data_IF_657185732175
#
_entry.id   IF_657185732175
#
_cell.length_a   1.000
_cell.length_b   1.000
_cell.length_c   1.000
_cell.angle_alpha   90.00
_cell.angle_beta   90.00
_cell.angle_gamma   90.00
#
_symmetry.space_group_name_H-M   'P 1'
#
loop_
_entity.id
_entity.type
_entity.pdbx_description
1 polymer ?
#
# COMPACT_ATOMS: atom_id res chain seq x y z
N UNK A 1 -58.92 -33.67 13.73
CA UNK A 1 -59.06 -35.16 13.07
C UNK A 1 -58.17 -35.05 11.82
N UNK A 2 -57.13 -36.03 12.13
CA UNK A 2 -56.18 -36.80 11.35
C UNK A 2 -56.00 -36.33 9.37
N UNK A 3 -54.63 -35.88 9.14
CA UNK A 3 -53.95 -36.03 8.08
C UNK A 3 -52.63 -35.60 8.05
N UNK A 4 -51.71 -36.17 8.07
CA UNK A 4 -50.75 -37.83 7.06
C UNK A 4 -49.53 -37.50 7.62
N UNK A 5 -49.02 -38.67 8.35
CA UNK A 5 -48.51 -40.21 7.94
C UNK A 5 -47.38 -39.71 6.95
N UNK A 6 -46.14 -39.88 7.55
CA UNK A 6 -45.07 -39.95 6.96
C UNK A 6 -44.04 -41.25 7.12
N UNK A 7 -43.94 -42.35 6.40
CA UNK A 7 -43.56 -43.50 6.21
C UNK A 7 -42.27 -43.64 6.50
N UNK A 8 -42.09 -45.07 7.15
CA UNK A 8 -40.94 -45.59 7.32
C UNK A 8 -39.98 -46.32 6.31
N UNK A 9 -39.04 -46.15 5.97
CA UNK A 9 -38.25 -46.90 5.37
C UNK A 9 -36.54 -46.63 6.15
N UNK A 10 -35.73 -46.98 6.67
CA UNK A 10 -35.65 -48.47 7.09
C UNK A 10 -34.71 -48.75 5.90
N UNK A 11 -33.02 -48.62 6.04
CA UNK A 11 -32.39 -49.57 5.65
C UNK A 11 -31.02 -49.42 6.63
N UNK A 12 -30.38 -50.32 7.23
CA UNK A 12 -29.19 -50.29 7.73
C UNK A 12 -28.56 -50.69 6.84
N UNK A 13 -26.87 -50.72 6.93
CA UNK A 13 -25.96 -51.51 6.88
C UNK A 13 -24.25 -50.55 6.65
N UNK A 14 -23.52 -51.36 7.61
CA UNK A 14 -22.06 -50.89 7.84
C UNK A 14 -21.78 -51.54 6.37
N UNK A 15 -20.57 -50.58 5.50
CA UNK A 15 -19.13 -50.82 4.65
C UNK A 15 -18.17 -50.32 5.02
N UNK A 16 -17.39 -51.26 5.97
CA UNK A 16 -15.87 -50.93 5.92
C UNK A 16 -15.50 -50.78 3.97
N UNK A 17 -14.47 -49.40 4.42
CA UNK A 17 -13.31 -49.79 3.11
C UNK A 17 -12.04 -48.96 3.68
N UNK A 18 -10.92 -50.41 3.77
CA UNK A 18 -9.46 -50.64 3.64
C UNK A 18 -8.75 -49.12 4.30
N UNK A 19 -7.62 -49.14 5.34
CA UNK A 19 -6.87 -49.01 5.18
C UNK A 19 -6.04 -49.04 3.99
N UNK A 20 -5.87 -47.84 2.81
CA UNK A 20 -4.71 -47.94 2.37
C UNK A 20 -3.12 -46.96 2.27
N UNK A 21 -2.24 -47.72 2.98
CA UNK A 21 -0.90 -47.04 2.79
C UNK A 21 -0.41 -46.73 1.52
N UNK A 22 -0.85 -45.43 0.98
CA UNK A 22 -0.65 -44.97 -0.16
C UNK A 22 0.83 -44.78 0.37
N UNK A 23 2.15 -45.17 -0.02
CA UNK A 23 3.49 -44.49 -0.06
C UNK A 23 3.17 -42.99 -0.75
N UNK A 24 3.59 -41.93 -0.20
CA UNK A 24 3.78 -40.65 -1.12
C UNK A 24 5.00 -40.59 -1.57
N UNK A 25 4.82 -40.06 -3.08
CA UNK A 25 6.08 -39.84 -3.83
C UNK A 25 7.08 -38.61 -3.06
N UNK A 26 8.30 -39.22 -2.88
CA UNK A 26 8.85 -38.08 -2.69
C UNK A 26 8.82 -37.21 -3.40
N UNK A 27 8.14 -35.20 -3.31
CA UNK A 27 8.81 -34.54 -4.10
C UNK A 27 9.69 -33.91 -4.59
N UNK A 28 10.42 -34.15 -5.41
CA UNK A 28 11.13 -34.00 -5.88
C UNK A 28 11.79 -32.33 -5.47
N UNK A 29 13.12 -32.15 -5.35
CA UNK A 29 13.10 -30.67 -4.35
C UNK A 29 12.51 -30.12 -5.64
N UNK A 30 12.34 -28.75 -5.77
CA UNK A 30 11.71 -27.88 -6.46
C UNK A 30 12.90 -27.17 -6.52
N UNK A 31 13.45 -27.61 -7.80
CA UNK A 31 14.79 -26.63 -7.76
C UNK A 31 14.24 -24.86 -7.70
N UNK A 32 15.22 -24.95 -6.40
CA UNK A 32 15.18 -23.44 -6.20
C UNK A 32 15.59 -22.48 -6.98
N UNK A 33 14.37 -21.92 -8.01
CA UNK A 33 14.86 -20.60 -8.77
C UNK A 33 15.47 -19.56 -8.21
N UNK A 34 16.29 -19.60 -8.07
CA UNK A 34 17.27 -18.65 -7.60
C UNK A 34 16.55 -17.37 -8.01
N UNK A 35 15.49 -16.56 -7.36
CA UNK A 35 15.40 -15.73 -6.95
C UNK A 35 16.07 -14.36 -7.45
N UNK A 36 16.29 -13.88 -8.70
CA UNK A 36 17.01 -12.86 -9.34
C UNK A 36 16.51 -11.98 -8.30
N UNK A 37 17.49 -11.76 -7.15
CA UNK A 37 17.48 -10.29 -7.06
C UNK A 37 17.38 -9.13 -7.57
N UNK A 38 16.46 -8.05 -8.11
CA UNK A 38 16.47 -7.39 -8.50
C UNK A 38 16.74 -6.22 -8.16
N UNK A 39 17.81 -4.97 -8.23
CA UNK A 39 17.77 -4.05 -7.52
C UNK A 39 16.54 -3.40 -7.23
N UNK A 40 16.34 -2.11 -6.91
CA UNK A 40 15.47 -1.23 -6.64
C UNK A 40 14.99 -0.50 -7.82
N UNK A 41 13.74 0.18 -8.11
CA UNK A 41 13.29 0.53 -9.17
C UNK A 41 14.32 1.55 -10.17
N UNK A 42 14.81 1.04 -11.16
CA UNK A 42 15.91 1.88 -12.08
C UNK A 42 15.57 3.11 -12.59
N UNK A 43 16.55 3.95 -12.91
CA UNK A 43 16.06 5.22 -13.00
C UNK A 43 14.95 5.28 -14.54
N UNK A 44 15.18 4.78 -15.61
CA UNK A 44 14.59 4.11 -16.67
C UNK A 44 12.89 4.15 -15.71
N UNK A 45 12.80 3.30 -14.67
CA UNK A 45 11.76 3.19 -14.58
C UNK A 45 10.85 4.33 -13.74
N UNK A 46 11.85 4.79 -12.94
CA UNK A 46 11.46 6.05 -12.13
C UNK A 46 10.83 7.49 -13.04
N UNK A 47 11.83 7.96 -14.33
CA UNK A 47 11.06 8.26 -15.49
C UNK A 47 9.96 7.98 -15.91
N UNK A 48 10.17 6.67 -16.20
CA UNK A 48 8.56 6.77 -16.82
C UNK A 48 7.11 6.52 -15.95
N UNK A 49 7.22 6.39 -14.79
CA UNK A 49 6.53 6.61 -13.32
C UNK A 49 6.00 7.87 -14.00
N UNK A 50 6.84 8.93 -13.34
CA UNK A 50 7.08 10.36 -13.47
C UNK A 50 6.35 11.03 -14.95
N UNK A 51 6.97 10.71 -16.14
CA UNK A 51 6.21 11.22 -17.10
C UNK A 51 4.83 10.62 -17.41
N UNK A 52 4.62 9.23 -17.15
CA UNK A 52 2.97 8.73 -17.01
C UNK A 52 2.13 9.77 -16.59
N UNK A 53 2.38 9.58 -15.22
CA UNK A 53 1.93 10.42 -13.84
C UNK A 53 2.05 11.59 -14.72
N UNK A 54 2.51 12.73 -15.01
CA UNK A 54 2.47 14.03 -15.90
C UNK A 54 1.16 14.01 -16.68
N UNK A 55 1.43 13.16 -17.53
CA UNK A 55 0.39 12.98 -18.64
C UNK A 55 -0.93 12.61 -18.29
N UNK A 56 -1.26 11.88 -17.49
CA UNK A 56 -2.31 11.25 -16.68
C UNK A 56 -3.09 12.34 -16.18
N UNK A 57 -2.33 12.89 -15.80
CA UNK A 57 -2.99 14.23 -14.91
C UNK A 57 -3.07 15.60 -15.70
N UNK A 58 -2.79 15.16 -16.69
CA UNK A 58 -2.05 16.87 -17.42
C UNK A 58 -1.72 17.95 -16.78
N UNK A 59 -0.73 17.83 -15.88
CA UNK A 59 0.32 18.76 -14.99
C UNK A 59 1.46 18.16 -16.01
N UNK A 60 2.06 18.98 -16.58
CA UNK A 60 3.44 18.82 -17.02
C UNK A 60 4.19 19.14 -15.90
N UNK A 61 5.41 18.61 -15.90
CA UNK A 61 6.36 18.97 -14.87
C UNK A 61 7.21 20.58 -15.11
N UNK A 62 6.93 21.23 -14.52
CA UNK A 62 7.42 22.89 -14.60
C UNK A 62 9.31 22.88 -14.50
N UNK A 63 9.31 21.96 -13.45
CA UNK A 63 11.46 22.12 -12.89
C UNK A 63 11.01 20.14 -13.05
N UNK A 64 12.10 19.64 -12.51
CA UNK A 64 12.87 18.47 -12.32
C UNK A 64 12.46 18.11 -11.03
N UNK A 65 11.48 16.64 -11.02
CA UNK A 65 11.23 16.09 -9.72
C UNK A 65 12.50 15.11 -9.67
N UNK A 66 12.54 15.87 -7.91
CA UNK A 66 14.04 15.04 -7.57
C UNK A 66 13.76 13.36 -6.80
N UNK A 67 14.19 12.80 -6.78
CA UNK A 67 14.47 11.69 -6.51
C UNK A 67 15.33 10.67 -5.38
N UNK A 68 15.51 10.74 -4.20
CA UNK A 68 16.28 10.68 -3.43
C UNK A 68 15.90 9.27 -3.04
N UNK A 69 16.76 8.23 -3.53
CA UNK A 69 16.92 6.83 -2.65
C UNK A 69 17.49 6.86 -1.21
N UNK A 70 17.37 5.89 -0.38
CA UNK A 70 18.21 6.09 0.78
C UNK A 70 17.84 4.48 1.66
N UNK A 71 18.70 4.28 2.27
CA UNK A 71 19.06 2.98 2.86
C UNK A 71 17.53 2.60 3.93
N UNK A 72 16.95 1.74 3.95
CA UNK A 72 16.12 1.47 4.72
C UNK A 72 16.20 2.00 6.22
N UNK A 73 16.83 1.47 6.70
CA UNK A 73 17.87 2.22 8.72
C UNK A 73 17.27 4.07 8.53
N UNK A 74 17.92 4.64 7.08
CA UNK A 74 18.11 6.00 7.11
C UNK A 74 16.23 6.44 6.87
N UNK A 75 16.03 6.00 6.34
CA UNK A 75 14.32 6.10 5.50
C UNK A 75 13.60 5.91 7.14
N UNK A 76 13.82 5.11 7.54
CA UNK A 76 12.58 4.43 8.97
C UNK A 76 13.25 6.10 10.16
N UNK A 77 14.46 6.27 10.23
CA UNK A 77 14.80 7.91 10.85
C UNK A 77 14.05 8.93 10.64
N UNK A 78 14.20 9.16 9.38
CA UNK A 78 13.23 10.50 8.66
C UNK A 78 12.09 10.39 8.94
N UNK A 79 11.30 9.37 9.15
CA UNK A 79 9.95 8.91 9.88
C UNK A 79 9.49 9.61 11.34
N UNK A 80 10.48 9.14 11.96
CA UNK A 80 10.64 8.86 13.46
C UNK A 80 10.99 10.77 14.45
N UNK A 81 11.41 11.43 13.00
CA UNK A 81 11.41 13.34 13.34
C UNK A 81 10.29 13.95 13.27
N UNK A 82 9.07 13.32 12.54
CA UNK A 82 7.75 13.85 12.80
C UNK A 82 7.28 14.04 13.91
N UNK A 83 6.98 14.90 14.78
CA UNK A 83 6.26 14.85 15.59
C UNK A 83 4.85 14.92 15.90
N UNK A 84 4.92 14.02 16.10
CA UNK A 84 3.57 13.16 16.21
C UNK A 84 2.34 13.55 17.31
N UNK A 85 1.62 14.77 16.82
CA UNK A 85 0.18 15.40 17.40
C UNK A 85 -0.71 13.88 17.65
N UNK A 86 -1.21 13.39 18.86
CA UNK A 86 -2.06 11.87 18.89
C UNK A 86 -3.16 13.23 19.38
N UNK A 87 -4.14 12.56 19.05
CA UNK A 87 -6.03 12.88 19.48
C UNK A 87 -5.99 12.25 20.77
N UNK A 88 -6.90 12.24 21.32
CA UNK A 88 -7.64 11.28 22.31
C UNK A 88 -7.37 10.19 22.22
N UNK A 89 -7.74 9.26 21.39
CA UNK A 89 -8.14 8.23 21.09
C UNK A 89 -6.53 7.74 20.58
N UNK A 90 -5.39 8.33 20.51
CA UNK A 90 -3.96 8.18 20.37
C UNK A 90 -3.91 7.83 19.08
N UNK A 91 -4.50 7.99 18.00
CA UNK A 91 -4.63 8.75 16.34
C UNK A 91 -4.05 10.10 16.04
N UNK A 92 -2.96 9.65 15.20
CA UNK A 92 -2.94 11.23 14.82
C UNK A 92 -4.38 11.38 13.29
N UNK A 93 -3.83 12.44 13.36
CA UNK A 93 -4.77 12.90 11.76
C UNK A 93 -4.52 12.27 10.67
N UNK A 94 -3.42 12.06 10.56
CA UNK A 94 -2.52 11.06 9.52
C UNK A 94 -3.30 9.36 9.63
N UNK A 95 -3.28 8.94 10.92
CA UNK A 95 -3.17 7.65 10.83
C UNK A 95 -5.24 7.36 11.35
N UNK A 96 -5.70 8.62 11.43
CA UNK A 96 -7.03 8.54 11.23
C UNK A 96 -8.09 8.41 9.74
N UNK A 97 -6.97 9.05 8.92
CA UNK A 97 -7.21 9.05 7.13
C UNK A 97 -7.05 7.86 6.82
N UNK A 98 -6.13 6.83 7.11
CA UNK A 98 -5.61 5.73 6.34
C UNK A 98 -6.40 4.20 7.09
N UNK A 99 -7.29 4.45 8.18
CA UNK A 99 -7.99 3.67 8.72
C UNK A 99 -9.77 3.82 8.43
N UNK A 100 -9.72 5.23 7.88
CA UNK A 100 -10.94 5.65 7.35
C UNK A 100 -11.04 5.02 6.16
N UNK A 101 -9.80 4.84 5.32
CA UNK A 101 -9.94 4.91 4.22
C UNK A 101 -9.33 3.45 3.14
N UNK A 102 -9.42 2.17 4.54
CA UNK A 102 -9.03 1.27 4.92
C UNK A 102 -7.68 0.74 3.98
N UNK A 103 -6.95 1.89 4.07
CA UNK A 103 -5.28 1.64 3.49
C UNK A 103 -4.39 0.62 4.64
N UNK A 104 -4.74 0.39 5.55
CA UNK A 104 -4.52 -0.18 6.51
C UNK A 104 -5.06 -1.66 7.33
N UNK A 105 -4.17 -3.07 7.05
CA UNK A 105 -4.87 -4.33 7.81
C UNK A 105 -6.43 -4.43 8.29
N UNK A 106 -7.43 -4.92 8.55
CA UNK A 106 -8.64 -4.79 9.26
C UNK A 106 -8.14 -5.23 10.93
N UNK A 107 -9.20 -4.55 11.55
CA UNK A 107 -8.97 -4.59 13.03
C UNK A 107 -8.47 -6.23 13.36
N UNK A 108 -8.61 -7.33 12.90
CA UNK A 108 -8.87 -8.53 13.38
C UNK A 108 -7.50 -9.02 13.25
N UNK A 109 -6.27 -8.21 12.57
CA UNK A 109 -4.99 -8.35 11.94
C UNK A 109 -4.42 -7.47 12.51
N UNK A 110 -4.47 -6.09 13.02
CA UNK A 110 -3.75 -4.79 13.90
C UNK A 110 -3.57 -5.65 15.42
N UNK A 111 -4.02 -6.59 15.77
CA UNK A 111 -3.58 -6.73 17.14
C UNK A 111 -2.37 -7.77 17.70
N UNK A 112 -1.30 -7.81 16.61
CA UNK A 112 0.27 -8.39 16.40
C UNK A 112 1.04 -6.94 15.79
N UNK A 113 0.10 -5.73 15.70
CA UNK A 113 1.22 -4.94 15.18
C UNK A 113 1.09 -3.82 15.96
N UNK A 114 2.56 -3.17 16.35
CA UNK A 114 2.75 -2.04 17.08
C UNK A 114 1.59 -0.89 16.63
N UNK A 115 1.52 0.14 17.77
CA UNK A 115 0.80 1.29 17.72
C UNK A 115 0.23 1.75 16.44
N UNK A 116 -0.95 1.84 16.38
CA UNK A 116 -1.46 2.42 14.79
C UNK A 116 -0.28 3.40 14.03
N UNK A 117 0.66 4.05 15.19
CA UNK A 117 1.90 5.23 14.45
C UNK A 117 2.95 4.07 14.18
N UNK A 118 2.86 3.38 14.99
CA UNK A 118 4.09 2.25 14.60
C UNK A 118 4.11 1.71 13.50
N UNK A 119 3.18 0.90 13.04
CA UNK A 119 1.89 0.37 12.20
C UNK A 119 1.90 1.24 10.63
N UNK A 120 1.52 2.73 11.21
CA UNK A 120 2.19 3.47 9.54
C UNK A 120 3.42 3.83 9.63
N UNK A 121 4.65 3.84 10.05
CA UNK A 121 5.80 3.99 10.11
C UNK A 121 6.42 2.80 9.64
N UNK A 122 6.15 1.67 9.57
CA UNK A 122 6.12 0.11 9.26
C UNK A 122 5.97 -0.14 7.32
N UNK A 123 4.54 1.21 7.21
CA UNK A 123 3.97 1.03 5.84
C UNK A 123 4.20 1.76 4.96
N UNK A 124 4.76 3.66 5.44
CA UNK A 124 5.05 4.62 4.38
C UNK A 124 6.34 4.07 3.70
N UNK A 125 6.10 3.49 2.17
CA UNK A 125 6.70 3.08 1.17
C UNK A 125 7.48 4.20 0.85
N UNK A 126 7.50 5.56 0.66
CA UNK A 126 8.18 6.07 0.40
C UNK A 126 7.40 7.80 0.38
N UNK A 127 7.66 8.94 0.25
CA UNK A 127 7.29 10.03 0.58
C UNK A 127 7.23 11.36 -0.20
N UNK A 128 6.65 12.61 -0.31
CA UNK A 128 7.38 13.77 -1.21
C UNK A 128 7.40 14.50 0.09
N UNK A 129 8.73 14.76 -0.06
CA UNK A 129 9.52 16.18 0.85
C UNK A 129 8.97 17.33 0.62
N UNK A 130 7.91 17.86 1.37
CA UNK A 130 7.74 19.90 0.96
C UNK A 130 8.49 20.59 1.06
N UNK A 131 9.16 20.55 2.00
CA UNK A 131 10.36 20.87 2.36
C UNK A 131 11.81 21.01 1.48
N UNK A 132 12.11 20.05 0.80
CA UNK A 132 13.16 19.87 0.54
C UNK A 132 13.38 19.64 -1.15
N UNK A 133 11.86 19.36 -1.45
CA UNK A 133 10.81 19.65 -2.79
C UNK A 133 11.87 18.37 -3.35
N UNK A 134 11.37 16.99 -2.75
CA UNK A 134 11.75 15.53 -3.31
C UNK A 134 10.74 14.96 -3.05
N UNK A 135 11.00 13.72 -3.93
CA UNK A 135 10.47 12.09 -3.82
C UNK A 135 11.80 11.47 -2.80
N UNK A 136 11.23 10.62 -1.39
CA UNK A 136 12.31 9.83 -0.97
C UNK A 136 11.58 8.45 -1.07
N UNK A 137 12.36 7.69 -1.36
CA UNK A 137 11.68 6.22 -1.19
C UNK A 137 13.00 5.37 -0.44
N UNK A 138 13.06 4.44 -0.08
CA UNK A 138 13.87 3.53 0.45
C UNK A 138 14.65 2.70 -0.73
N UNK A 139 15.57 2.65 -0.32
CA UNK A 139 16.75 1.20 -1.20
C UNK A 139 15.59 -0.52 -0.91
N UNK A 140 14.71 -0.14 -1.46
CA UNK A 140 14.54 -1.88 -0.96
C UNK A 140 14.42 -2.67 -2.73
N UNK A 141 14.89 -4.15 -2.16
CA UNK A 141 14.80 -4.88 -3.30
C UNK A 141 13.48 -4.97 -4.05
N UNK A 142 13.25 -5.66 -5.33
CA UNK A 142 12.11 -6.46 -5.66
C UNK A 142 12.49 -7.51 -6.09
N UNK A 143 12.00 -8.60 -5.35
CA UNK A 143 12.08 -9.47 -5.42
C UNK A 143 10.61 -10.59 -5.98
N UNK A 144 9.68 -10.11 -6.26
CA UNK A 144 9.03 -10.04 -6.89
C UNK A 144 8.15 -9.15 -8.40
N UNK A 145 7.33 -9.14 -9.53
CA UNK A 145 6.64 -8.40 -10.23
C UNK A 145 5.78 -7.43 -9.00
N UNK A 146 5.14 -8.36 -8.44
CA UNK A 146 4.00 -7.56 -7.42
C UNK A 146 4.89 -6.54 -6.63
N UNK A 147 5.89 -6.68 -6.07
CA UNK A 147 6.48 -5.41 -5.20
C UNK A 147 7.01 -4.53 -6.10
N UNK A 148 7.17 -4.87 -7.86
CA UNK A 148 7.79 -3.77 -8.72
C UNK A 148 6.88 -2.86 -9.14
N UNK A 149 5.64 -3.47 -9.11
CA UNK A 149 3.75 -3.01 -9.13
C UNK A 149 3.69 -2.16 -8.14
N UNK A 150 4.03 -2.55 -6.61
CA UNK A 150 3.62 -1.60 -5.44
C UNK A 150 4.66 -0.75 -5.29
N UNK A 151 5.80 -0.84 -6.02
CA UNK A 151 6.80 0.16 -5.75
C UNK A 151 6.71 1.65 -6.43
N UNK A 152 6.19 1.09 -8.21
CA UNK A 152 6.19 2.06 -8.67
C UNK A 152 4.47 3.09 -8.77
N UNK A 153 3.62 2.35 -8.02
CA UNK A 153 2.20 2.48 -7.53
C UNK A 153 2.86 3.66 -6.48
N UNK A 154 3.54 3.81 -5.02
CA UNK A 154 3.88 4.43 -4.56
C UNK A 154 5.01 5.69 -5.21
N UNK A 155 5.31 5.60 -6.07
CA UNK A 155 6.21 6.19 -6.91
C UNK A 155 4.96 7.63 -7.41
N UNK A 156 4.15 6.55 -8.49
CA UNK A 156 3.03 7.25 -8.97
C UNK A 156 2.46 8.47 -8.23
N UNK A 157 2.09 7.76 -6.93
CA UNK A 157 1.53 8.80 -6.05
C UNK A 157 2.23 9.83 -5.40
N UNK A 158 3.88 9.76 -4.91
CA UNK A 158 4.44 10.62 -4.67
C UNK A 158 4.64 11.80 -5.41
N UNK A 159 4.61 11.25 -7.19
CA UNK A 159 4.75 12.03 -8.15
C UNK A 159 3.75 13.10 -8.11
N UNK A 160 2.74 12.69 -8.28
CA UNK A 160 1.48 13.49 -7.81
C UNK A 160 1.63 14.93 -6.93
N UNK A 161 2.04 14.26 -5.57
CA UNK A 161 2.38 15.51 -4.77
C UNK A 161 3.52 16.15 -5.17
N UNK A 162 4.69 16.28 -5.86
CA UNK A 162 5.36 17.07 -6.31
C UNK A 162 4.67 17.46 -7.63
N UNK A 163 4.05 17.34 -8.58
CA UNK A 163 3.54 17.78 -9.65
C UNK A 163 2.33 18.48 -8.76
N UNK A 164 1.47 18.78 -7.72
CA UNK A 164 0.61 19.41 -7.17
C UNK A 164 1.76 20.65 -6.86
N UNK A 165 2.57 20.41 -5.81
CA UNK A 165 3.48 21.73 -4.97
C UNK A 165 3.91 22.52 -6.63
N UNK A 166 3.92 21.92 -7.82
CA UNK A 166 4.58 23.34 -8.97
C UNK A 166 3.46 23.45 -9.68
N UNK A 167 2.49 23.06 -9.27
CA UNK A 167 1.29 24.15 -9.71
C UNK A 167 0.25 24.62 -8.70
N UNK A 168 0.11 24.44 -8.03
CA UNK A 168 -1.26 24.55 -7.04
C UNK A 168 -0.12 25.54 -5.76
N UNK A 169 -0.85 26.50 -5.21
CA UNK A 169 -0.32 26.98 -4.01
C UNK A 169 -0.18 25.91 -3.00
N UNK A 170 0.33 26.26 -1.86
CA UNK A 170 0.06 25.29 -0.84
C UNK A 170 -1.61 25.67 -0.05
N UNK A 171 -2.67 24.95 0.49
CA UNK A 171 -3.40 25.15 1.09
C UNK A 171 -3.22 26.43 2.36
N UNK A 172 -4.16 27.06 2.65
CA UNK A 172 -4.64 28.11 3.40
C UNK A 172 -4.39 27.21 5.42
N UNK A 173 -3.75 27.78 6.07
CA UNK A 173 -3.92 27.33 7.20
C UNK A 173 -5.84 26.97 7.99
N UNK A 174 -5.83 25.85 8.25
CA UNK A 174 -7.19 25.41 8.22
C UNK A 174 -7.64 26.08 9.65
N UNK A 175 -8.77 26.50 9.88
CA UNK A 175 -9.40 26.90 10.84
C UNK A 175 -9.73 26.23 11.79
N UNK A 176 -10.28 25.07 11.47
CA UNK A 176 -10.82 23.80 11.88
C UNK A 176 -10.10 22.34 11.23
N UNK A 177 -10.92 21.51 12.72
CA UNK A 177 -10.37 20.27 12.24
C UNK A 177 -11.07 19.63 10.76
N UNK A 178 -12.41 20.01 10.22
CA UNK A 178 -13.26 19.88 9.46
C UNK A 178 -12.63 20.59 8.03
N UNK A 179 -12.03 21.69 8.00
CA UNK A 179 -11.13 22.12 6.82
C UNK A 179 -10.15 21.50 6.30
N UNK A 180 -9.10 21.34 8.06
CA UNK A 180 -8.39 20.70 7.81
C UNK A 180 -8.17 18.90 6.90
N UNK A 181 -9.30 18.57 7.27
CA UNK A 181 -9.95 16.88 6.92
C UNK A 181 -10.06 17.41 5.55
N UNK A 182 -11.33 18.04 4.88
CA UNK A 182 -11.25 18.07 3.87
C UNK A 182 -10.29 18.71 2.94
N UNK A 183 -9.50 19.64 3.14
CA UNK A 183 -8.23 19.48 2.75
C UNK A 183 -6.93 18.73 2.38
N UNK A 184 -7.20 17.69 3.44
CA UNK A 184 -6.28 16.85 3.24
C UNK A 184 -6.64 15.51 2.39
N UNK A 185 -8.09 15.58 2.33
CA UNK A 185 -9.04 14.64 1.67
C UNK A 185 -8.81 14.96 -0.19
N UNK A 186 -8.84 16.14 -0.46
CA UNK A 186 -8.63 16.33 -1.73
C UNK A 186 -6.92 16.10 -2.35
N UNK A 187 -6.17 16.57 -1.46
CA UNK A 187 -4.91 16.42 -1.87
C UNK A 187 -4.39 15.01 -2.43
N UNK A 188 -4.15 14.00 -1.00
CA UNK A 188 -4.54 12.64 -0.77
C UNK A 188 -4.58 11.57 -1.94
N UNK A 189 -6.38 12.14 -2.30
CA UNK A 189 -7.29 11.65 -2.74
C UNK A 189 -7.26 11.96 -4.10
N UNK A 190 -6.70 12.88 -4.96
CA UNK A 190 -6.05 12.90 -6.26
C UNK A 190 -4.79 12.67 -6.65
N UNK A 191 -3.81 12.58 -5.32
CA UNK A 191 -2.68 11.93 -5.33
C UNK A 191 -3.01 9.85 -5.88
N UNK A 192 -3.82 9.52 -5.12
CA UNK A 192 -4.73 8.55 -5.31
C UNK A 192 -5.01 7.70 -6.36
N UNK A 193 -6.31 8.80 -7.21
CA UNK A 193 -6.29 9.09 -8.20
C UNK A 193 -5.54 9.10 -9.40
N UNK A 194 -3.97 9.58 -9.53
CA UNK A 194 -2.91 9.52 -9.96
C UNK A 194 -2.28 8.27 -10.33
N UNK A 195 -1.99 7.47 -8.57
CA UNK A 195 -1.66 6.43 -8.98
C UNK A 195 -2.85 5.17 -9.38
N UNK A 196 -4.06 5.44 -9.48
CA UNK A 196 -5.02 4.49 -9.60
C UNK A 196 -4.67 4.45 -11.49
N UNK A 197 -4.88 5.47 -12.12
CA UNK A 197 -4.64 5.76 -13.02
C UNK A 197 -3.35 5.41 -13.82
N UNK A 198 -2.15 5.60 -13.18
CA UNK A 198 -0.92 4.68 -13.62
C UNK A 198 -1.34 3.14 -13.66
N UNK A 199 -1.48 2.25 -12.24
CA UNK A 199 -1.81 1.28 -12.61
C UNK A 199 -3.07 0.53 -13.83
N UNK A 200 -3.48 1.41 -13.86
CA UNK A 200 -4.84 0.80 -14.91
C UNK A 200 -4.31 1.12 -16.05
N UNK A 201 -3.21 2.31 -16.59
CA UNK A 201 -2.81 2.31 -17.59
C UNK A 201 -1.58 1.16 -18.46
N UNK A 202 -0.52 0.25 -16.91
CA UNK A 202 -0.28 -0.55 -16.83
C UNK A 202 -0.52 -2.13 -17.35
N UNK A 203 -1.68 -1.91 -17.02
CA UNK A 203 -2.48 -3.46 -16.89
C UNK A 203 -2.55 -4.11 -18.03
#
# INVERSE_FOLDING_TARGET
>A
MVKQSLSRAGLAALWLVAASCGARPSSTPETERTREHRPALSERDVDAVLRSVAVARQLPARREIQVERVKERAFRALLRDEPTSVDESGLSPRAAFLLGFDFVPPPSERARLASASEVLEEEIAGFYDRVSDKIVLPLVPIDSEEDAIEQRAILAHEAQHALQAQHFPPPPEASDDDQRLAQLALWEGDAMVAMGAYLWAEA
#
